data_IF_568310394252
#
_entry.id   IF_568310394252
#
_cell.length_a   1.000
_cell.length_b   1.000
_cell.length_c   1.000
_cell.angle_alpha   90.00
_cell.angle_beta   90.00
_cell.angle_gamma   90.00
#
_symmetry.space_group_name_H-M   'P 1'
#
loop_
_entity.id
_entity.type
_entity.pdbx_description
1 polymer ?
#
# COMPACT_ATOMS: atom_id res chain seq x y z
N UNK A 1 50.81 19.87 -1.01
CA UNK A 1 49.83 18.75 -0.34
C UNK A 1 49.72 19.06 1.00
N UNK A 2 48.10 19.50 0.87
CA UNK A 2 47.20 19.55 1.69
C UNK A 2 47.17 18.24 2.75
N UNK A 3 47.85 18.25 4.07
CA UNK A 3 47.49 16.71 5.07
C UNK A 3 46.19 16.69 5.59
N UNK A 4 44.96 16.48 4.64
CA UNK A 4 43.67 16.30 5.04
C UNK A 4 43.79 15.94 6.85
N UNK A 5 43.24 16.86 7.03
CA UNK A 5 43.20 16.76 8.74
C UNK A 5 42.45 15.45 9.17
N UNK A 6 43.06 14.76 10.39
CA UNK A 6 42.23 13.26 10.22
C UNK A 6 40.92 13.13 11.02
N UNK A 7 40.51 14.58 12.02
CA UNK A 7 39.41 14.80 12.22
C UNK A 7 38.36 14.92 11.34
N UNK A 8 38.71 15.80 9.97
CA UNK A 8 37.68 15.58 9.04
C UNK A 8 37.22 14.70 7.65
N UNK A 9 38.18 13.41 8.06
CA UNK A 9 38.03 11.92 7.93
C UNK A 9 37.13 11.47 8.38
N UNK A 10 37.72 11.57 9.79
CA UNK A 10 36.34 10.45 11.02
C UNK A 10 34.92 11.43 10.43
N UNK A 11 34.77 12.41 10.41
CA UNK A 11 33.65 13.41 10.36
C UNK A 11 32.98 12.70 9.09
N UNK A 12 33.64 12.94 8.32
CA UNK A 12 33.01 12.49 6.72
C UNK A 12 32.72 10.78 6.56
N UNK A 13 33.39 10.28 7.32
CA UNK A 13 33.06 8.72 7.45
C UNK A 13 32.20 8.56 8.50
N UNK A 14 31.73 9.62 9.34
CA UNK A 14 30.53 9.40 10.34
C UNK A 14 29.09 10.10 9.45
N UNK A 15 29.43 11.17 8.91
CA UNK A 15 28.51 11.63 7.72
C UNK A 15 27.94 10.66 7.07
N UNK A 16 28.82 10.09 6.39
CA UNK A 16 28.77 8.86 5.72
C UNK A 16 27.87 7.54 6.06
N UNK A 17 28.13 6.98 7.26
CA UNK A 17 27.12 5.86 8.04
C UNK A 17 26.15 6.61 8.22
N UNK A 18 25.80 7.72 8.35
CA UNK A 18 24.56 8.61 8.73
C UNK A 18 23.53 8.61 7.44
N UNK A 19 24.21 9.13 6.29
CA UNK A 19 23.70 8.70 5.31
C UNK A 19 23.11 7.40 4.95
N UNK A 20 23.93 6.94 4.88
CA UNK A 20 23.89 5.21 4.42
C UNK A 20 22.24 4.54 5.57
N UNK A 21 22.62 4.95 7.01
CA UNK A 21 21.46 4.52 7.69
C UNK A 21 20.08 4.81 7.21
N UNK A 22 20.19 6.26 7.27
CA UNK A 22 18.92 7.50 6.57
C UNK A 22 18.13 6.63 5.14
N UNK A 23 19.10 6.34 4.41
CA UNK A 23 18.62 5.33 3.18
C UNK A 23 18.28 4.21 2.97
N UNK A 24 18.85 3.73 4.44
CA UNK A 24 18.30 2.45 4.38
C UNK A 24 16.64 2.35 5.25
N UNK A 25 16.66 3.28 6.11
CA UNK A 25 15.46 3.09 6.51
C UNK A 25 14.60 4.04 5.92
N UNK A 26 14.52 4.72 4.75
CA UNK A 26 14.19 4.71 3.77
C UNK A 26 13.26 3.96 2.73
N UNK A 27 14.43 3.04 2.18
CA UNK A 27 14.59 2.04 1.77
C UNK A 27 13.13 0.59 2.26
N UNK A 28 13.30 0.88 3.30
CA UNK A 28 12.52 -0.46 4.86
C UNK A 28 11.24 0.54 4.80
N UNK A 29 10.59 1.46 4.81
CA UNK A 29 9.64 2.09 4.94
C UNK A 29 8.94 2.48 3.77
N UNK A 30 9.92 2.09 2.38
CA UNK A 30 9.09 1.60 1.07
C UNK A 30 8.56 0.61 0.55
N UNK A 31 9.37 -0.29 1.92
CA UNK A 31 8.90 -1.73 1.35
C UNK A 31 7.74 -1.83 2.47
N UNK A 32 7.86 -1.43 3.46
CA UNK A 32 6.34 -1.90 4.24
C UNK A 32 5.41 -1.21 3.96
N UNK A 33 5.65 -0.34 3.22
CA UNK A 33 3.98 0.76 2.67
C UNK A 33 3.70 -0.20 1.23
N UNK A 34 4.72 -1.02 0.78
CA UNK A 34 4.57 -1.33 0.01
C UNK A 34 3.81 -3.15 0.33
N UNK A 35 4.40 -3.48 1.10
CA UNK A 35 3.62 -5.21 1.64
C UNK A 35 2.49 -4.72 2.32
N UNK A 36 2.07 -3.27 3.22
CA UNK A 36 0.63 -3.34 3.27
C UNK A 36 -0.18 -2.57 2.34
N UNK A 37 0.29 -2.08 1.05
CA UNK A 37 -0.84 -1.54 -0.01
C UNK A 37 -1.24 -3.20 -0.51
N UNK A 38 -0.32 -3.71 -0.35
CA UNK A 38 -0.68 -5.16 -1.35
C UNK A 38 -1.97 -6.18 -0.11
N UNK A 39 -2.66 -7.03 -0.84
CA UNK A 39 -3.34 -7.61 -0.56
C UNK A 39 -5.26 -7.57 -0.92
N UNK A 40 -5.78 -8.54 -0.25
CA UNK A 40 -7.61 -8.03 -0.90
C UNK A 40 -8.23 -6.80 0.47
N UNK A 41 -8.92 -5.95 -0.59
CA UNK A 41 -9.54 -5.03 -0.05
C UNK A 41 -11.01 -5.31 0.12
N UNK A 42 -11.66 -4.86 0.77
CA UNK A 42 -13.44 -4.71 0.86
C UNK A 42 -13.74 -3.84 0.71
N UNK A 43 -14.71 -3.77 -0.32
CA UNK A 43 -15.49 -2.66 0.08
C UNK A 43 -16.20 -2.22 1.37
N UNK A 44 -16.43 -0.88 1.82
CA UNK A 44 -16.47 -0.91 3.14
C UNK A 44 -18.70 -0.43 3.44
N UNK A 45 -18.66 -0.30 2.10
CA UNK A 45 -20.17 -0.55 1.01
C UNK A 45 -20.63 -1.39 -0.20
N UNK A 46 -21.36 -2.19 -0.25
CA UNK A 46 -21.44 -3.39 -1.04
C UNK A 46 -20.81 -4.22 -1.18
N UNK A 47 -20.95 -5.32 -2.28
CA UNK A 47 -20.61 -6.33 -2.34
C UNK A 47 -19.39 -6.47 -3.41
N UNK A 48 -18.37 -5.39 -3.32
CA UNK A 48 -17.60 -4.87 -4.20
C UNK A 48 -15.70 -5.42 -3.35
N UNK A 49 -15.17 -6.24 -3.91
CA UNK A 49 -13.94 -6.41 -3.19
C UNK A 49 -13.18 -6.16 -4.37
N UNK A 50 -11.27 -5.18 -3.92
CA UNK A 50 -10.55 -5.10 -4.67
C UNK A 50 -9.26 -5.84 -4.36
N UNK A 51 -8.60 -6.22 -4.97
CA UNK A 51 -7.25 -6.69 -4.80
C UNK A 51 -6.07 -5.92 -5.37
N UNK A 52 -5.09 -5.69 -4.52
CA UNK A 52 -3.67 -5.14 -5.17
C UNK A 52 -2.67 -5.89 -5.17
N UNK A 53 -1.83 -6.37 -6.15
CA UNK A 53 -0.59 -7.06 -6.18
C UNK A 53 0.43 -6.39 -6.91
N UNK A 54 1.66 -6.34 -6.69
CA UNK A 54 2.78 -5.62 -7.01
C UNK A 54 3.74 -6.39 -7.74
N UNK A 55 3.71 -5.67 -8.89
CA UNK A 55 4.03 -5.71 -10.79
C UNK A 55 5.39 -5.73 -10.62
N UNK A 56 6.26 -4.36 -10.16
CA UNK A 56 7.34 -3.25 -10.10
C UNK A 56 7.69 -2.64 -9.08
N UNK A 57 8.83 -1.87 -9.34
CA UNK A 57 9.16 -1.06 -8.25
C UNK A 57 8.11 0.60 -8.21
N UNK A 58 7.27 0.77 -6.90
CA UNK A 58 6.20 1.19 -7.02
C UNK A 58 4.65 1.49 -7.77
N UNK A 59 4.92 0.17 -8.72
CA UNK A 59 3.85 -0.39 -9.67
C UNK A 59 3.03 -1.20 -9.28
N UNK A 60 1.77 -1.43 -9.13
CA UNK A 60 0.97 -2.61 -8.82
C UNK A 60 -0.63 -2.30 -9.66
N UNK A 61 -1.01 -3.61 -10.13
CA UNK A 61 -2.06 -3.87 -10.98
C UNK A 61 -3.18 -4.35 -9.72
N UNK A 62 -4.27 -3.37 -9.73
CA UNK A 62 -5.45 -3.01 -9.02
C UNK A 62 -6.53 -3.93 -9.91
N UNK A 63 -7.52 -4.67 -8.78
CA UNK A 63 -8.15 -5.67 -9.58
C UNK A 63 -9.62 -5.14 -8.80
N UNK A 64 -10.68 -4.72 -9.66
CA UNK A 64 -11.91 -4.80 -8.73
C UNK A 64 -13.21 -5.64 -8.91
N UNK A 65 -13.45 -6.25 -8.53
CA UNK A 65 -14.50 -7.65 -8.74
C UNK A 65 -15.69 -7.31 -7.80
N UNK A 66 -16.67 -7.46 -8.34
CA UNK A 66 -18.58 -7.53 -7.97
C UNK A 66 -18.68 -8.85 -7.99
N UNK A 67 -19.67 -8.60 -6.84
CA UNK A 67 -20.00 -10.19 -5.87
C UNK A 67 -21.57 -10.07 -5.42
N UNK A 68 -22.31 -8.89 -6.21
CA UNK A 68 -23.78 -9.12 -6.26
C UNK A 68 -24.28 -10.05 -6.92
N UNK A 69 -23.84 -10.83 -7.53
CA UNK A 69 -24.07 -12.44 -8.32
C UNK A 69 -22.87 -13.14 -7.72
N UNK A 70 -23.33 -14.76 -7.49
CA UNK A 70 -23.05 -16.09 -7.50
C UNK A 70 -21.80 -15.98 -8.43
N UNK A 71 -21.26 -15.27 -8.85
CA UNK A 71 -19.54 -16.02 -10.13
C UNK A 71 -19.33 -14.00 -9.62
N UNK A 72 -17.91 -14.37 -9.63
CA UNK A 72 -17.05 -13.26 -9.59
C UNK A 72 -16.57 -12.65 -10.58
N UNK A 73 -17.61 -11.34 -10.78
CA UNK A 73 -17.04 -10.50 -12.17
C UNK A 73 -16.26 -9.60 -11.88
N UNK A 74 -14.94 -9.37 -13.14
CA UNK A 74 -14.19 -8.36 -13.06
C UNK A 74 -15.14 -7.42 -13.63
N UNK A 75 -14.91 -6.13 -12.72
CA UNK A 75 -15.47 -4.35 -13.06
C UNK A 75 -13.98 -3.65 -13.31
N UNK A 76 -13.02 -3.55 -13.33
CA UNK A 76 -11.95 -3.15 -13.40
C UNK A 76 -10.47 -3.80 -12.93
N UNK A 77 -10.17 -3.54 -14.31
CA UNK A 77 -8.36 -3.88 -14.09
C UNK A 77 -7.13 -3.08 -14.69
N UNK A 78 -6.46 -2.03 -13.41
CA UNK A 78 -6.08 -0.72 -13.85
C UNK A 78 -4.58 -1.17 -13.25
N UNK A 79 -3.69 -0.49 -13.76
CA UNK A 79 -2.25 -0.47 -13.30
C UNK A 79 -1.65 0.70 -12.47
N UNK A 80 -1.72 1.09 -11.32
CA UNK A 80 -1.65 1.97 -10.08
C UNK A 80 -0.01 2.31 -9.91
N UNK A 81 0.23 3.58 -9.92
CA UNK A 81 2.06 3.63 -9.24
C UNK A 81 1.60 4.24 -7.49
N UNK A 82 2.52 3.83 -6.80
CA UNK A 82 2.77 4.05 -5.44
C UNK A 82 3.57 5.57 -5.17
N UNK A 83 3.30 6.62 -4.98
CA UNK A 83 4.08 8.24 -5.23
C UNK A 83 3.61 8.54 -4.11
N UNK A 84 4.68 9.08 -2.74
CA UNK A 84 4.23 9.67 -1.69
C UNK A 84 3.08 9.56 -0.97
N UNK A 85 2.59 8.27 -0.68
CA UNK A 85 1.43 7.56 -0.49
C UNK A 85 0.17 7.69 -1.20
N UNK A 86 0.39 7.61 -2.29
CA UNK A 86 -1.01 8.41 -3.27
C UNK A 86 -0.48 7.42 -4.18
N UNK A 87 -2.11 6.85 -4.76
CA UNK A 87 -1.84 5.57 -5.61
C UNK A 87 -2.47 6.25 -7.20
N UNK A 88 -1.66 6.40 -7.45
CA UNK A 88 -2.39 7.28 -9.06
C UNK A 88 -2.59 6.00 -10.29
N UNK A 89 -3.33 6.18 -11.06
CA UNK A 89 -3.92 5.57 -11.85
C UNK A 89 -3.49 6.03 -13.28
N UNK A 90 -2.31 5.70 -14.18
CA UNK A 90 -2.14 5.76 -15.32
C UNK A 90 -1.25 6.99 -15.34
N UNK A 91 -0.45 7.04 -16.76
CA UNK A 91 0.12 8.14 -16.53
C UNK A 91 -0.68 9.94 -16.99
N UNK A 92 -0.11 10.16 -16.10
CA UNK A 92 -0.66 11.93 -15.72
C UNK A 92 -1.56 12.42 -16.87
N UNK A 93 -2.69 12.75 -17.03
CA UNK A 93 -3.83 13.49 -17.38
C UNK A 93 -5.10 12.98 -17.53
N UNK A 94 -5.43 11.65 -17.25
CA UNK A 94 -6.82 11.34 -17.21
C UNK A 94 -7.45 11.40 -15.95
N UNK A 95 -8.37 12.53 -15.92
CA UNK A 95 -9.87 12.47 -15.44
C UNK A 95 -10.04 12.05 -13.91
N UNK A 96 -10.48 12.96 -12.68
CA UNK A 96 -10.59 13.25 -11.59
C UNK A 96 -11.88 11.93 -11.13
N UNK A 97 -12.44 11.27 -11.73
CA UNK A 97 -13.16 10.31 -11.46
C UNK A 97 -12.31 8.84 -11.05
N UNK A 98 -11.33 8.42 -11.60
CA UNK A 98 -10.43 7.34 -10.99
C UNK A 98 -9.42 7.41 -10.55
N UNK A 99 -9.76 8.31 -9.19
CA UNK A 99 -8.42 8.53 -8.30
C UNK A 99 -8.45 7.66 -7.25
N UNK A 100 -7.32 6.86 -6.96
CA UNK A 100 -6.80 6.10 -5.54
C UNK A 100 -6.70 6.63 -4.81
N UNK A 101 -6.64 6.90 -3.55
CA UNK A 101 -6.05 7.00 -2.39
C UNK A 101 -5.65 6.36 -1.24
N UNK A 102 -4.51 6.24 -0.97
CA UNK A 102 -4.58 5.17 0.56
C UNK A 102 -4.01 5.41 1.50
N UNK A 103 -4.76 5.65 2.51
CA UNK A 103 -3.97 6.47 3.61
C UNK A 103 -3.33 5.66 4.69
N UNK A 104 -2.11 5.64 4.64
CA UNK A 104 -1.39 4.19 6.02
C UNK A 104 -1.76 4.29 7.07
N UNK A 105 -2.31 5.79 7.84
CA UNK A 105 -2.28 5.95 8.69
C UNK A 105 -3.40 5.06 9.47
N UNK A 106 -5.03 5.13 8.61
CA UNK A 106 -5.80 4.47 8.92
C UNK A 106 -6.06 2.76 8.31
N UNK A 107 -5.15 2.69 7.35
CA UNK A 107 -5.15 1.69 6.64
C UNK A 107 -6.21 1.53 5.57
N UNK A 108 -6.65 2.70 5.00
CA UNK A 108 -7.76 2.98 4.02
C UNK A 108 -7.56 3.02 2.44
N UNK A 109 -8.64 2.22 1.83
CA UNK A 109 -7.95 2.86 0.46
C UNK A 109 -9.18 3.16 -0.48
N UNK A 110 -9.79 4.38 -0.72
CA UNK A 110 -10.30 4.90 -1.62
C UNK A 110 -10.44 5.01 -2.80
N UNK A 111 -10.91 4.61 -3.45
CA UNK A 111 -11.15 4.09 -5.17
C UNK A 111 -12.06 4.91 -5.87
N UNK A 112 -12.69 6.36 -6.15
CA UNK A 112 -13.17 6.89 -7.38
C UNK A 112 -14.29 6.53 -6.67
N UNK A 113 -14.58 6.40 -7.84
CA UNK A 113 -16.57 6.22 -7.66
C UNK A 113 -17.30 4.51 -6.85
N UNK A 114 -16.05 3.97 -6.32
CA UNK A 114 -16.44 2.61 -5.73
C UNK A 114 -16.67 3.15 -4.27
N UNK A 115 -15.93 3.82 -3.80
CA UNK A 115 -16.33 4.70 -2.60
C UNK A 115 -14.32 3.73 -1.83
N UNK A 116 -14.79 4.04 -0.60
CA UNK A 116 -14.00 2.87 0.45
C UNK A 116 -14.12 1.55 0.78
N UNK A 117 -12.97 1.60 0.83
CA UNK A 117 -12.24 -0.38 0.96
C UNK A 117 -11.28 0.00 2.18
N UNK A 118 -11.98 -1.12 2.88
CA UNK A 118 -10.78 -1.63 4.33
C UNK A 118 -10.22 -2.98 3.85
N UNK A 119 -9.14 -2.74 4.57
CA UNK A 119 -8.10 -4.50 4.68
C UNK A 119 -9.06 -5.56 4.50
N UNK A 120 -9.07 -6.88 4.44
CA UNK A 120 -9.76 -7.97 4.62
C UNK A 120 -9.34 -8.54 6.04
N UNK A 121 -7.75 -8.27 6.33
CA UNK A 121 -7.19 -8.86 8.04
C UNK A 121 -7.87 -7.77 8.44
N UNK A 122 -8.63 -6.89 8.57
CA UNK A 122 -9.28 -5.63 9.68
C UNK A 122 -10.68 -6.60 9.83
N UNK A 123 -11.59 -7.23 8.72
CA UNK A 123 -12.87 -8.19 8.64
C UNK A 123 -12.60 -9.31 9.38
N UNK A 124 -11.20 -9.87 9.74
CA UNK A 124 -11.47 -10.43 10.97
C UNK A 124 -11.42 -10.47 12.17
N UNK A 125 -12.70 -9.95 12.82
CA UNK A 125 -13.06 -9.87 14.42
C UNK A 125 -12.23 -11.17 14.60
N UNK A 126 -11.18 -11.34 15.73
CA UNK A 126 -11.17 -12.29 16.52
C UNK A 126 -11.89 -13.42 16.24
N UNK A 127 -11.60 -14.54 16.02
CA UNK A 127 -12.46 -15.44 15.67
C UNK A 127 -13.58 -15.34 17.59
N UNK A 128 -14.51 -15.14 17.25
CA UNK A 128 -15.37 -15.64 18.47
C UNK A 128 -15.32 -16.98 18.96
N UNK A 129 -14.79 -17.28 19.88
CA UNK A 129 -14.35 -19.06 20.23
C UNK A 129 -15.84 -18.83 20.99
N UNK A 130 -16.51 -20.05 19.49
CA UNK A 130 -17.74 -20.54 19.96
C UNK A 130 -17.50 -21.20 21.02
N UNK A 131 -17.78 -21.26 22.38
CA UNK A 131 -17.90 -22.23 23.08
C UNK A 131 -18.98 -22.96 23.01
N UNK A 132 -18.52 -24.40 22.62
CA UNK A 132 -19.65 -25.28 22.13
C UNK A 132 -20.50 -25.78 23.71
N UNK A 133 -20.70 -25.87 23.82
CA UNK A 133 -21.61 -26.33 25.13
C UNK A 133 -21.69 -27.82 24.84
N UNK A 134 -20.66 -28.54 26.13
CA UNK A 134 -20.72 -29.69 26.47
C UNK A 134 -21.90 -30.00 27.12
N UNK A 135 -22.59 -30.67 26.29
CA UNK A 135 -23.86 -31.68 27.17
C UNK A 135 -23.33 -32.76 28.12
#
# INVERSE_FOLDING_TARGET
MEKMNPVVTALRDDIRRRQQVVQHIASLEEQLDSDRICGAWLAAQGTLTASLRRIGTATYRMLVYDHTLCYRRLVQDAVVTLRRHRLLFGEEEDCGANRVEYDPATDRLTLGCYGLFLPDDATHPAAEEFETPVE
#
